data_IF_313389518598
#
_entry.id   IF_313389518598
#
_cell.length_a   1.000
_cell.length_b   1.000
_cell.length_c   1.000
_cell.angle_alpha   90.00
_cell.angle_beta   90.00
_cell.angle_gamma   90.00
#
_symmetry.space_group_name_H-M   'P 1'
#
loop_
_entity.id
_entity.type
_entity.pdbx_description
1 polymer ?
#
# COMPACT_ATOMS: atom_id res chain seq x y z
N UNK A 1 -44.86 -5.78 8.34
CA UNK A 1 -43.95 -4.90 8.52
C UNK A 1 -44.74 -4.01 8.08
N UNK A 2 -45.31 -3.58 6.74
CA UNK A 2 -45.51 -2.32 6.12
C UNK A 2 -47.04 -2.41 6.52
N UNK A 3 -47.76 -2.81 6.87
CA UNK A 3 -48.95 -3.04 8.10
C UNK A 3 -48.60 -2.17 9.00
N UNK A 4 -47.84 -2.68 9.96
CA UNK A 4 -47.40 -1.30 11.18
C UNK A 4 -47.60 -0.01 10.57
N UNK A 5 -46.41 0.37 9.52
CA UNK A 5 -46.11 1.35 9.09
C UNK A 5 -47.47 2.26 8.94
N UNK A 6 -48.08 1.23 7.76
CA UNK A 6 -49.14 2.42 7.23
C UNK A 6 -50.51 2.40 8.76
N UNK A 7 -50.90 1.54 9.35
CA UNK A 7 -51.45 1.47 10.55
C UNK A 7 -50.99 3.03 11.75
N UNK A 8 -49.97 2.94 11.67
CA UNK A 8 -49.11 4.04 12.16
C UNK A 8 -49.59 5.63 11.50
N UNK A 9 -49.32 5.64 10.11
CA UNK A 9 -49.27 6.65 9.29
C UNK A 9 -51.15 7.30 9.46
N UNK A 10 -51.90 6.01 9.46
CA UNK A 10 -53.56 6.13 9.33
C UNK A 10 -53.79 7.01 10.69
N UNK A 11 -53.48 6.30 11.76
CA UNK A 11 -53.75 6.60 12.82
C UNK A 11 -54.57 5.65 13.71
N UNK A 12 -54.27 4.49 13.61
CA UNK A 12 -55.48 3.19 13.97
C UNK A 12 -54.55 2.69 14.70
N UNK A 13 -52.89 2.81 15.05
CA UNK A 13 -52.18 2.51 15.79
C UNK A 13 -51.68 3.47 16.72
N UNK A 14 -51.30 3.55 18.09
CA UNK A 14 -50.73 4.50 18.98
C UNK A 14 -49.45 3.62 18.68
N UNK A 15 -48.68 4.62 18.45
CA UNK A 15 -46.83 4.09 17.93
C UNK A 15 -46.50 4.10 19.04
N UNK A 16 -46.79 4.43 20.29
CA UNK A 16 -46.37 4.37 21.62
C UNK A 16 -46.45 2.90 22.35
N UNK A 17 -47.93 1.95 22.00
CA UNK A 17 -47.80 0.94 22.10
C UNK A 17 -47.42 -0.26 21.29
N UNK A 18 -46.95 0.03 20.70
CA UNK A 18 -45.97 -0.83 19.26
C UNK A 18 -45.22 -1.14 20.05
N UNK A 19 -44.52 -2.64 20.21
CA UNK A 19 -44.65 -3.64 20.62
C UNK A 19 -42.72 -3.38 20.41
N UNK A 20 -41.62 -3.33 20.76
CA UNK A 20 -39.80 -2.90 20.66
C UNK A 20 -39.89 -3.69 19.44
N UNK A 21 -39.83 -4.96 19.48
CA UNK A 21 -39.44 -6.00 18.43
C UNK A 21 -39.89 -5.31 16.90
N UNK A 22 -41.38 -5.25 16.96
CA UNK A 22 -42.29 -4.37 15.98
C UNK A 22 -41.34 -3.40 15.27
N UNK A 23 -41.52 -2.27 16.02
CA UNK A 23 -41.01 -1.18 16.44
C UNK A 23 -39.55 -1.14 15.73
N UNK A 24 -38.76 -2.06 16.00
CA UNK A 24 -37.07 -1.45 15.59
C UNK A 24 -37.15 -2.43 14.25
N UNK A 25 -38.11 -3.13 13.82
CA UNK A 25 -38.14 -3.47 11.82
C UNK A 25 -38.63 -2.20 11.31
N UNK A 26 -39.93 -1.66 11.74
CA UNK A 26 -39.93 -0.55 11.19
C UNK A 26 -38.61 0.85 11.63
N UNK A 27 -37.64 0.60 12.14
CA UNK A 27 -36.78 1.48 12.38
C UNK A 27 -36.02 1.11 11.01
N UNK A 28 -35.95 0.03 11.33
CA UNK A 28 -34.46 -1.14 10.21
C UNK A 28 -35.20 -0.81 8.95
N UNK A 29 -36.33 -0.70 8.49
CA UNK A 29 -36.93 -0.77 7.28
C UNK A 29 -36.60 0.76 6.63
N UNK A 30 -36.85 2.18 7.49
CA UNK A 30 -36.65 3.55 7.12
C UNK A 30 -35.67 3.84 7.57
N UNK A 31 -34.25 3.11 7.62
CA UNK A 31 -32.92 4.00 8.04
C UNK A 31 -32.43 3.23 6.47
N UNK A 32 -32.74 2.03 5.96
CA UNK A 32 -32.49 1.32 4.79
C UNK A 32 -33.17 1.99 3.28
N UNK A 33 -34.39 2.26 3.86
CA UNK A 33 -34.40 3.45 2.76
C UNK A 33 -33.75 4.75 3.12
N UNK A 34 -32.77 5.33 3.53
CA UNK A 34 -31.61 6.35 4.05
C UNK A 34 -32.58 7.71 4.55
N UNK A 35 -33.58 7.63 5.43
CA UNK A 35 -34.03 8.04 6.31
C UNK A 35 -33.33 8.73 7.49
N UNK A 36 -33.41 9.87 7.88
CA UNK A 36 -32.23 10.20 9.03
C UNK A 36 -32.53 9.78 10.28
N UNK A 37 -32.17 9.73 11.42
CA UNK A 37 -33.31 9.56 12.93
C UNK A 37 -33.87 10.15 13.33
N UNK A 38 -34.11 11.71 13.08
CA UNK A 38 -34.87 12.72 13.35
C UNK A 38 -36.24 12.51 12.54
N UNK A 39 -36.05 12.01 10.88
CA UNK A 39 -37.25 11.81 9.62
C UNK A 39 -37.85 10.51 10.13
N UNK A 40 -36.76 9.69 11.17
CA UNK A 40 -38.07 8.26 11.29
C UNK A 40 -38.44 8.53 13.10
N UNK A 41 -38.07 9.14 14.01
CA UNK A 41 -38.73 9.61 14.98
C UNK A 41 -40.31 10.40 14.51
N UNK A 42 -39.74 11.33 13.64
CA UNK A 42 -40.87 12.38 12.61
C UNK A 42 -41.97 11.33 12.23
N UNK A 43 -41.89 10.38 11.68
CA UNK A 43 -42.59 9.21 10.99
C UNK A 43 -43.25 7.75 11.84
N UNK A 44 -42.46 7.57 12.99
CA UNK A 44 -43.04 6.78 13.71
C UNK A 44 -44.13 7.71 15.25
N UNK A 45 -43.89 8.75 15.25
CA UNK A 45 -44.03 9.73 16.25
C UNK A 45 -43.63 9.63 17.33
N UNK A 46 -42.05 8.78 17.69
CA UNK A 46 -41.67 8.55 19.14
C UNK A 46 -40.63 9.46 18.96
N UNK A 47 -39.65 9.67 20.12
CA UNK A 47 -38.30 10.26 20.67
C UNK A 47 -37.71 9.75 19.85
N UNK A 48 -36.36 10.92 19.35
CA UNK A 48 -34.77 10.71 18.32
C UNK A 48 -34.40 9.53 19.54
N UNK A 49 -34.23 10.01 20.92
CA UNK A 49 -34.02 9.00 21.92
C UNK A 49 -34.25 7.53 21.84
N UNK A 50 -35.24 7.18 21.39
CA UNK A 50 -35.82 5.49 21.27
C UNK A 50 -35.57 5.35 19.65
N UNK A 51 -35.36 6.16 18.86
CA UNK A 51 -35.00 5.60 17.61
C UNK A 51 -33.39 5.01 17.83
N UNK A 52 -32.68 6.06 18.23
CA UNK A 52 -31.37 5.84 18.45
C UNK A 52 -30.93 4.85 19.53
N UNK A 53 -31.50 4.35 20.66
CA UNK A 53 -31.77 3.14 21.45
C UNK A 53 -31.87 2.07 20.40
N UNK A 54 -33.24 2.40 19.28
CA UNK A 54 -33.77 1.00 18.88
C UNK A 54 -32.32 0.55 17.78
N UNK A 55 -31.79 1.58 17.10
CA UNK A 55 -30.83 1.56 16.35
C UNK A 55 -29.49 0.89 16.60
N UNK A 56 -29.42 1.40 17.83
CA UNK A 56 -28.31 0.65 18.78
C UNK A 56 -28.42 -1.11 19.01
N UNK A 57 -29.79 -1.05 19.31
CA UNK A 57 -29.87 -2.72 19.70
C UNK A 57 -30.02 -3.54 17.89
N UNK A 58 -30.37 -2.77 16.84
CA UNK A 58 -30.49 -3.63 15.49
C UNK A 58 -29.07 -3.61 15.56
N UNK A 59 -28.12 -2.85 15.41
CA UNK A 59 -26.46 -2.96 14.94
C UNK A 59 -25.94 -3.78 16.11
N UNK A 60 -26.32 -4.31 17.44
CA UNK A 60 -26.00 -4.80 18.56
C UNK A 60 -26.45 -6.47 17.97
N UNK A 61 -27.91 -6.65 17.60
CA UNK A 61 -28.33 -7.73 16.98
C UNK A 61 -27.97 -8.32 15.46
N UNK A 62 -27.44 -7.88 14.38
CA UNK A 62 -27.00 -7.69 13.76
C UNK A 62 -25.42 -7.73 13.75
N UNK A 63 -24.79 -7.59 14.48
CA UNK A 63 -23.09 -7.21 14.62
C UNK A 63 -22.60 -8.81 14.29
N UNK A 64 -21.72 -8.33 13.21
CA UNK A 64 -20.76 -9.70 12.44
C UNK A 64 -19.98 -9.97 13.51
N UNK A 65 -19.89 -11.32 14.51
CA UNK A 65 -18.96 -11.65 15.09
C UNK A 65 -17.48 -12.30 14.41
N UNK A 66 -16.66 -12.02 15.02
CA UNK A 66 -14.97 -12.32 14.41
C UNK A 66 -15.15 -13.66 14.47
N UNK A 67 -15.42 -14.13 13.00
CA UNK A 67 -15.33 -15.60 12.25
C UNK A 67 -13.71 -15.91 11.58
N UNK A 68 -12.93 -16.47 12.09
CA UNK A 68 -12.39 -16.75 10.97
C UNK A 68 -12.51 -17.80 9.86
N UNK A 69 -13.11 -18.53 9.63
CA UNK A 69 -14.13 -19.04 8.23
C UNK A 69 -14.53 -17.96 7.41
N UNK A 70 -15.56 -16.89 8.07
CA UNK A 70 -16.34 -16.39 7.37
C UNK A 70 -15.09 -15.16 6.95
N UNK A 71 -14.02 -14.87 7.59
CA UNK A 71 -13.25 -14.20 7.34
C UNK A 71 -12.12 -14.93 5.49
N UNK A 72 -11.68 -15.95 5.70
CA UNK A 72 -11.52 -16.63 4.61
C UNK A 72 -12.63 -16.52 3.48
N UNK A 73 -13.48 -16.98 3.81
CA UNK A 73 -15.01 -16.82 2.59
C UNK A 73 -14.76 -15.45 2.11
N UNK A 74 -14.65 -14.79 3.00
CA UNK A 74 -14.65 -12.97 1.73
C UNK A 74 -13.11 -12.91 1.55
N UNK A 75 -12.16 -13.49 2.22
CA UNK A 75 -10.85 -12.58 1.50
C UNK A 75 -11.16 -13.75 0.01
N UNK A 76 -11.17 -14.81 -0.33
CA UNK A 76 -11.47 -15.47 -1.38
C UNK A 76 -12.80 -15.23 -2.51
N UNK A 77 -13.88 -14.45 -1.95
CA UNK A 77 -14.81 -13.62 -2.81
C UNK A 77 -14.03 -12.44 -3.06
N UNK A 78 -13.42 -11.66 -2.16
CA UNK A 78 -12.69 -10.69 -2.79
C UNK A 78 -11.39 -10.82 -3.80
N UNK A 79 -10.76 -11.61 -3.79
CA UNK A 79 -9.90 -12.28 -4.69
C UNK A 79 -10.53 -12.16 -5.92
N UNK A 80 -11.76 -13.58 -6.06
CA UNK A 80 -12.54 -13.81 -7.22
C UNK A 80 -12.98 -12.03 -7.93
N UNK A 81 -13.28 -11.47 -7.08
CA UNK A 81 -13.70 -9.85 -7.01
C UNK A 81 -12.64 -8.65 -8.34
N UNK A 82 -11.30 -8.86 -7.66
CA UNK A 82 -10.51 -8.22 -7.87
C UNK A 82 -9.85 -8.98 -9.75
N UNK A 83 -10.04 -10.33 -9.74
CA UNK A 83 -9.49 -10.83 -10.78
C UNK A 83 -10.41 -10.49 -11.78
N UNK A 84 -11.94 -10.75 -11.51
CA UNK A 84 -12.98 -9.96 -12.46
C UNK A 84 -12.73 -8.66 -12.92
N UNK A 85 -12.11 -7.95 -12.08
CA UNK A 85 -12.07 -6.79 -12.46
C UNK A 85 -10.75 -6.15 -13.46
N UNK A 86 -9.75 -6.76 -13.12
CA UNK A 86 -8.77 -6.91 -13.71
C UNK A 86 -9.07 -7.38 -14.98
N UNK A 87 -9.83 -8.37 -15.22
CA UNK A 87 -10.02 -9.29 -16.33
C UNK A 87 -10.71 -8.19 -17.45
N UNK A 88 -11.91 -7.27 -16.84
CA UNK A 88 -12.68 -6.32 -17.63
C UNK A 88 -12.21 -5.07 -18.14
N UNK A 89 -10.91 -4.87 -17.13
CA UNK A 89 -10.24 -3.97 -17.81
C UNK A 89 -9.28 -3.90 -18.61
N UNK A 90 -8.89 -5.63 -18.66
CA UNK A 90 -7.49 -5.86 -19.47
C UNK A 90 -8.31 -6.07 -20.96
N UNK A 91 -9.90 -6.10 -21.01
CA UNK A 91 -10.80 -6.47 -21.91
C UNK A 91 -10.88 -5.12 -23.14
N UNK A 92 -11.27 -3.96 -22.52
CA UNK A 92 -11.22 -2.98 -23.02
C UNK A 92 -9.65 -2.18 -23.56
N UNK A 93 -8.48 -2.09 -22.56
CA UNK A 93 -7.54 -1.95 -22.79
C UNK A 93 -7.09 -2.67 -24.55
N UNK A 94 -7.16 -4.16 -24.60
CA UNK A 94 -6.98 -4.57 -25.73
C UNK A 94 -7.41 -4.26 -27.14
N UNK A 95 -9.05 -4.08 -26.55
CA UNK A 95 -9.76 -3.25 -28.27
C UNK A 95 -8.91 -2.48 -29.19
N UNK A 96 -9.14 -2.94 -30.20
CA UNK A 96 -7.57 -2.46 -31.17
C UNK A 96 -8.16 -0.77 -31.11
N UNK A 97 -9.28 -0.19 -30.96
CA UNK A 97 -9.94 1.15 -31.11
C UNK A 97 -9.34 1.93 -29.40
N UNK A 98 -9.07 1.35 -28.66
CA UNK A 98 -8.59 1.81 -27.39
C UNK A 98 -7.31 3.10 -27.62
N UNK A 99 -7.31 4.21 -27.38
CA UNK A 99 -6.01 4.85 -27.26
C UNK A 99 -5.35 4.95 -26.20
N UNK A 100 -3.77 4.74 -26.89
CA UNK A 100 -2.48 4.14 -26.28
C UNK A 100 -2.34 5.12 -24.50
N UNK A 101 -2.73 5.73 -24.50
CA UNK A 101 -3.15 6.96 -23.34
C UNK A 101 -3.96 5.79 -22.00
N UNK A 102 -5.10 5.25 -22.64
CA UNK A 102 -6.52 4.61 -22.01
C UNK A 102 -5.73 3.21 -21.34
N UNK A 103 -4.75 2.57 -22.58
CA UNK A 103 -4.05 1.07 -22.12
C UNK A 103 -2.90 1.30 -21.00
N UNK A 104 -2.19 2.64 -20.88
CA UNK A 104 -1.50 2.88 -19.98
C UNK A 104 -1.90 2.89 -19.40
N UNK A 105 -2.78 3.57 -18.44
CA UNK A 105 -3.83 3.94 -17.59
C UNK A 105 -4.89 2.44 -17.33
N UNK A 106 -4.69 1.90 -18.01
CA UNK A 106 -5.33 0.39 -17.56
C UNK A 106 -4.72 -0.44 -17.24
N UNK A 107 -3.57 -0.36 -17.64
CA UNK A 107 -2.23 -1.51 -16.88
C UNK A 107 -2.50 -0.97 -15.61
N UNK A 108 -1.56 0.44 -15.13
CA UNK A 108 -1.53 1.01 -13.89
C UNK A 108 -2.62 0.63 -13.36
N UNK A 109 -3.88 0.67 -13.45
CA UNK A 109 -5.25 0.50 -12.41
C UNK A 109 -5.28 -0.99 -11.95
N UNK A 110 -4.72 -1.69 -13.14
CA UNK A 110 -5.16 -3.54 -12.69
C UNK A 110 -4.10 -3.73 -11.26
N UNK A 111 -2.78 -3.03 -11.59
CA UNK A 111 -2.06 -3.35 -10.86
C UNK A 111 -1.73 -2.10 -9.24
N UNK A 112 -2.62 -1.35 -9.30
CA UNK A 112 -3.25 -0.44 -8.23
C UNK A 112 -4.41 -1.41 -7.42
N UNK A 113 -5.14 -2.20 -8.25
CA UNK A 113 -5.99 -2.94 -7.57
C UNK A 113 -5.45 -4.26 -6.72
N UNK A 114 -4.51 -4.73 -7.73
CA UNK A 114 -3.70 -5.83 -6.86
C UNK A 114 -3.14 -5.26 -5.74
N UNK A 115 -2.43 -4.25 -6.02
CA UNK A 115 -1.37 -3.68 -4.61
C UNK A 115 -2.81 -3.53 -3.33
N UNK A 116 -3.52 -2.83 -4.06
CA UNK A 116 -5.18 -2.90 -2.62
C UNK A 116 -5.17 -4.16 -2.23
N UNK A 117 -5.57 -4.74 -3.38
CA UNK A 117 -5.95 -6.46 -2.82
C UNK A 117 -5.01 -6.99 -1.73
N UNK A 118 -3.44 -6.94 -2.13
CA UNK A 118 -2.49 -7.69 -1.17
C UNK A 118 -2.52 -7.24 -0.03
N UNK A 119 -2.52 -5.87 0.24
CA UNK A 119 -2.81 -4.78 1.27
C UNK A 119 -3.45 -4.74 2.19
N UNK A 120 -5.01 -5.52 1.88
CA UNK A 120 -5.99 -6.07 2.59
C UNK A 120 -5.93 -7.24 3.13
N UNK A 121 -5.11 -8.58 2.21
CA UNK A 121 -4.63 -9.03 2.55
C UNK A 121 -3.92 -9.66 3.61
N UNK A 122 -2.77 -8.74 3.80
CA UNK A 122 -1.69 -8.05 4.53
C UNK A 122 -2.42 -7.68 6.12
N UNK A 123 -2.92 -7.02 6.02
CA UNK A 123 -4.10 -6.22 7.66
C UNK A 123 -4.78 -7.43 8.03
N UNK A 124 -6.01 -7.83 7.07
CA UNK A 124 -6.31 -9.20 7.22
C UNK A 124 -5.48 -10.54 8.10
N UNK A 125 -4.34 -10.37 7.75
CA UNK A 125 -2.97 -11.32 8.07
C UNK A 125 -3.03 -12.57 7.60
N UNK A 126 -4.01 -13.11 6.05
CA UNK A 126 -3.64 -13.81 5.39
C UNK A 126 -2.13 -13.72 4.65
N UNK A 127 -1.72 -12.73 4.23
CA UNK A 127 -0.38 -12.44 3.83
C UNK A 127 0.77 -11.93 4.94
N UNK A 128 2.05 -12.10 4.74
CA UNK A 128 3.22 -11.47 5.76
C UNK A 128 3.02 -10.44 5.01
N UNK A 129 3.10 -8.89 5.80
CA UNK A 129 3.20 -7.46 5.78
C UNK A 129 4.38 -7.41 5.21
N UNK A 130 5.55 -7.96 5.76
CA UNK A 130 6.83 -8.06 5.37
C UNK A 130 7.65 -9.19 4.85
N UNK A 131 8.54 -9.20 4.11
CA UNK A 131 9.55 -10.57 3.70
C UNK A 131 9.44 -10.39 5.51
N UNK A 132 9.51 -11.90 6.23
CA UNK A 132 9.82 -12.26 7.31
C UNK A 132 11.47 -11.76 6.97
N UNK A 133 12.06 -10.52 8.15
CA UNK A 133 13.38 -10.61 8.63
C UNK A 133 13.78 -11.81 8.52
N UNK A 134 14.19 -12.44 8.27
CA UNK A 134 15.40 -13.77 8.46
C UNK A 134 16.27 -13.36 9.55
N UNK A 135 15.56 -13.74 10.41
CA UNK A 135 16.19 -13.43 11.40
C UNK A 135 17.08 -14.67 11.64
N UNK A 136 18.05 -15.06 10.66
CA UNK A 136 18.90 -16.23 10.62
C UNK A 136 19.41 -16.07 12.41
N UNK A 137 19.25 -16.49 13.75
CA UNK A 137 20.08 -16.60 14.31
C UNK A 137 21.24 -17.15 13.50
N UNK A 138 22.03 -16.44 13.27
CA UNK A 138 23.67 -17.02 13.54
C UNK A 138 24.06 -17.11 14.44
N UNK A 139 23.88 -18.68 14.40
CA UNK A 139 24.31 -19.58 15.17
C UNK A 139 25.06 -19.61 14.15
N UNK A 140 26.40 -18.59 14.59
CA UNK A 140 27.84 -19.66 14.36
C UNK A 140 27.57 -20.42 15.47
N UNK A 141 27.99 -21.66 14.32
CA UNK A 141 28.38 -23.10 15.68
C UNK A 141 29.85 -22.81 15.98
N UNK A 142 29.81 -21.98 16.75
CA UNK A 142 30.80 -22.10 18.23
C UNK A 142 30.93 -22.89 18.91
N UNK A 143 30.07 -24.54 18.83
CA UNK A 143 29.58 -25.46 19.24
C UNK A 143 30.73 -26.80 17.75
N UNK A 144 32.30 -26.01 18.03
CA UNK A 144 33.03 -26.40 18.25
C UNK A 144 34.31 -25.67 18.00
N UNK A 145 34.60 -25.08 18.80
CA UNK A 145 36.33 -24.05 18.57
C UNK A 145 37.16 -25.43 18.33
N UNK A 146 37.43 -25.67 16.93
CA UNK A 146 38.55 -26.01 16.40
C UNK A 146 39.82 -26.65 17.29
N UNK A 147 40.04 -27.75 17.47
CA UNK A 147 41.24 -27.52 18.69
C UNK A 147 41.80 -27.07 18.28
N UNK A 148 43.08 -26.31 19.50
CA UNK A 148 44.34 -26.28 18.88
C UNK A 148 44.84 -27.01 18.25
N UNK A 149 44.85 -28.45 18.30
CA UNK A 149 45.61 -28.86 16.86
C UNK A 149 44.95 -29.14 15.90
N UNK A 150 43.75 -28.79 15.74
CA UNK A 150 43.40 -28.55 14.35
C UNK A 150 43.42 -27.49 13.51
N UNK A 151 43.36 -26.37 14.41
CA UNK A 151 43.97 -24.65 14.43
C UNK A 151 45.53 -24.73 13.48
N UNK A 152 46.38 -25.71 14.45
CA UNK A 152 47.49 -25.78 14.43
C UNK A 152 47.92 -26.49 12.83
N UNK A 153 46.98 -27.51 12.18
CA UNK A 153 47.31 -28.13 11.34
C UNK A 153 46.89 -27.70 10.48
N UNK A 154 45.56 -26.88 10.51
CA UNK A 154 45.18 -25.65 9.08
C UNK A 154 46.49 -25.03 9.00
N UNK A 155 47.08 -24.17 9.98
CA UNK A 155 47.94 -23.38 9.81
C UNK A 155 49.10 -23.73 8.92
N UNK A 156 50.08 -25.02 9.69
CA UNK A 156 50.61 -25.59 8.71
C UNK A 156 50.11 -26.13 6.95
N UNK A 157 48.99 -26.54 7.10
CA UNK A 157 48.67 -26.47 5.46
C UNK A 157 48.70 -25.55 4.79
N UNK A 158 48.48 -24.09 5.62
CA UNK A 158 48.17 -22.99 4.72
C UNK A 158 49.49 -22.44 4.73
N UNK A 159 50.50 -22.25 5.69
CA UNK A 159 52.05 -22.40 5.03
C UNK A 159 52.74 -23.31 4.31
N UNK A 160 52.16 -24.02 3.56
CA UNK A 160 52.45 -25.25 2.69
C UNK A 160 52.01 -24.72 1.51
N UNK A 161 50.55 -24.12 1.00
CA UNK A 161 50.39 -23.61 0.32
C UNK A 161 51.19 -22.14 -0.09
N UNK A 162 51.18 -21.29 0.97
CA UNK A 162 52.03 -20.19 0.58
C UNK A 162 53.25 -20.26 -0.02
N UNK A 163 54.13 -21.42 0.55
CA UNK A 163 55.29 -21.54 0.06
C UNK A 163 55.28 -22.27 -1.35
N UNK A 164 54.19 -23.47 -1.54
CA UNK A 164 54.44 -22.82 -3.33
C UNK A 164 53.99 -22.46 -4.16
N UNK A 165 52.75 -21.24 -3.80
CA UNK A 165 52.99 -20.22 -4.27
C UNK A 165 54.02 -19.52 -4.21
N UNK A 166 54.72 -19.21 -3.76
CA UNK A 166 56.52 -18.33 -3.49
C UNK A 166 57.68 -19.23 -4.65
N UNK A 167 57.19 -20.20 -4.71
CA UNK A 167 58.42 -21.18 -5.59
C UNK A 167 57.96 -20.57 -7.05
N UNK A 168 56.47 -20.75 -7.28
CA UNK A 168 56.01 -20.45 -8.91
C UNK A 168 56.22 -19.22 -9.14
N UNK A 169 56.18 -18.11 -7.99
CA UNK A 169 56.81 -16.37 -8.47
C UNK A 169 58.37 -16.57 -8.63
N UNK A 170 59.26 -17.30 -8.28
CA UNK A 170 60.49 -16.98 -8.00
C UNK A 170 61.22 -17.71 -9.85
N UNK A 171 60.36 -18.94 -10.04
CA UNK A 171 60.28 -19.63 -11.75
C UNK A 171 59.77 -18.78 -12.80
N UNK A 172 59.01 -17.95 -12.59
CA UNK A 172 58.55 -17.35 -13.66
C UNK A 172 58.40 -16.47 -14.26
N UNK A 173 59.19 -15.17 -14.06
CA UNK A 173 59.94 -14.08 -14.45
C UNK A 173 61.28 -13.74 -14.70
N UNK A 174 61.73 -14.56 -15.71
CA UNK A 174 63.29 -14.18 -15.87
C UNK A 174 63.35 -15.02 -17.27
N UNK A 175 62.97 -14.22 -18.42
CA UNK A 175 63.58 -13.99 -19.87
C UNK A 175 62.58 -13.85 -20.70
N UNK A 176 61.93 -13.08 -20.82
CA UNK A 176 61.20 -12.22 -21.90
C UNK A 176 60.98 -10.98 -21.87
N UNK A 177 61.53 -9.41 -21.24
CA UNK A 177 60.74 -8.22 -21.91
C UNK A 177 62.07 -7.29 -21.84
N UNK A 178 63.43 -7.42 -22.51
CA UNK A 178 64.06 -6.24 -22.84
C UNK A 178 63.49 -6.09 -24.71
N UNK A 179 62.97 -5.08 -25.05
CA UNK A 179 62.49 -4.42 -26.20
C UNK A 179 60.91 -4.00 -26.12
N UNK A 180 60.70 -2.74 -25.27
CA UNK A 180 59.97 -1.98 -25.76
C UNK A 180 59.81 -0.66 -25.13
N UNK A 181 60.38 0.28 -26.08
CA UNK A 181 60.76 1.70 -26.53
C UNK A 181 59.76 2.37 -25.72
N UNK A 182 60.66 3.55 -25.32
CA UNK A 182 60.30 4.69 -25.04
C UNK A 182 59.48 5.35 -25.78
N UNK A 183 57.72 5.28 -25.10
CA UNK A 183 56.60 6.51 -25.98
C UNK A 183 55.85 7.39 -25.11
N UNK A 184 55.82 7.78 -25.23
CA UNK A 184 55.59 9.79 -24.57
C UNK A 184 54.04 9.44 -24.01
N UNK A 185 54.18 9.62 -21.92
CA UNK A 185 53.16 10.06 -22.00
C UNK A 185 53.13 11.45 -21.28
N UNK A 186 51.88 12.29 -21.31
CA UNK A 186 51.49 13.27 -21.40
C UNK A 186 51.55 13.35 -19.98
N UNK A 187 52.28 14.66 -19.55
CA UNK A 187 51.93 15.27 -18.29
C UNK A 187 50.43 16.04 -17.95
N UNK A 188 49.61 15.18 -16.96
CA UNK A 188 48.34 15.40 -16.60
C UNK A 188 48.80 16.11 -15.45
N UNK A 189 49.07 17.53 -15.45
CA UNK A 189 48.76 18.96 -14.34
C UNK A 189 47.77 18.70 -13.98
N UNK A 190 47.16 18.42 -12.60
CA UNK A 190 45.77 18.38 -12.37
C UNK A 190 45.22 18.97 -10.95
N UNK A 191 45.59 20.02 -11.18
CA UNK A 191 44.93 20.91 -9.92
C UNK A 191 44.40 20.28 -8.96
N UNK A 192 44.91 20.29 -7.62
CA UNK A 192 44.60 20.24 -6.07
C UNK A 192 43.73 21.77 -6.12
N UNK A 193 42.46 22.00 -6.65
CA UNK A 193 42.15 22.83 -6.35
C UNK A 193 41.22 23.59 -4.63
N UNK A 194 41.91 24.06 -3.89
CA UNK A 194 41.58 24.51 -2.96
C UNK A 194 39.78 25.11 -2.73
N UNK A 195 38.78 24.60 -2.49
CA UNK A 195 37.62 24.92 -2.25
C UNK A 195 37.30 25.11 -0.13
N UNK A 196 38.30 26.19 -0.11
CA UNK A 196 37.66 26.65 1.05
C UNK A 196 36.15 27.24 1.44
N UNK A 197 35.42 26.49 1.38
CA UNK A 197 33.80 27.25 1.66
C UNK A 197 33.52 28.62 2.68
N UNK A 198 33.15 29.35 2.67
CA UNK A 198 32.63 30.44 3.80
C UNK A 198 32.01 29.95 4.74
N UNK A 199 32.43 29.95 5.72
CA UNK A 199 31.45 30.02 7.00
C UNK A 199 29.83 30.96 6.86
N UNK A 200 29.25 30.60 7.22
CA UNK A 200 27.79 31.76 7.61
C UNK A 200 26.73 31.58 6.52
N UNK A 201 26.19 31.03 5.63
CA UNK A 201 24.60 31.37 5.75
C UNK A 201 23.77 30.11 5.78
N UNK A 202 22.78 31.07 6.65
CA UNK A 202 21.50 30.20 7.59
C UNK A 202 20.90 29.57 6.25
N UNK A 203 20.55 28.40 5.86
CA UNK A 203 20.03 28.09 4.90
C UNK A 203 18.46 27.94 5.27
N UNK A 204 17.48 28.00 4.89
CA UNK A 204 16.30 28.15 5.32
C UNK A 204 15.61 26.52 4.97
N UNK A 205 15.31 26.11 6.46
CA UNK A 205 15.17 24.56 6.67
C UNK A 205 14.34 24.03 5.14
N UNK A 206 15.33 23.31 5.08
CA UNK A 206 14.84 22.45 3.28
C UNK A 206 13.59 22.14 3.56
N UNK A 207 12.56 22.19 2.96
CA UNK A 207 11.12 21.90 3.12
C UNK A 207 11.06 20.19 2.38
N UNK A 208 10.49 19.43 3.49
CA UNK A 208 10.58 18.37 3.09
C UNK A 208 10.76 17.72 1.46
N UNK A 209 10.82 16.86 0.85
CA UNK A 209 10.21 16.53 -0.53
C UNK A 209 8.79 16.03 -0.22
N UNK A 210 8.58 15.75 0.67
CA UNK A 210 6.74 15.74 1.12
C UNK A 210 6.07 17.12 1.36
N UNK A 211 6.28 18.22 1.29
CA UNK A 211 6.24 19.51 1.29
C UNK A 211 6.50 19.93 -0.09
N UNK A 212 7.05 19.38 -1.05
CA UNK A 212 7.23 19.77 -2.23
C UNK A 212 5.67 18.87 -3.06
N UNK A 213 5.80 17.81 -3.06
CA UNK A 213 4.95 16.85 -3.76
C UNK A 213 3.77 17.38 -3.21
N UNK A 214 3.33 18.08 -1.97
CA UNK A 214 2.18 18.51 -1.52
C UNK A 214 1.50 19.63 -2.19
N UNK A 215 2.39 20.65 -2.59
CA UNK A 215 2.45 22.17 -3.11
C UNK A 215 2.08 21.75 -4.58
N UNK A 216 3.10 20.84 -5.30
CA UNK A 216 2.67 20.22 -6.93
C UNK A 216 1.23 19.64 -6.58
N UNK A 217 1.02 18.87 -5.96
CA UNK A 217 -0.41 18.05 -6.00
C UNK A 217 -1.98 19.02 -5.83
N UNK A 218 -1.40 20.24 -5.31
CA UNK A 218 -2.09 21.55 -4.88
C UNK A 218 -2.15 22.52 -6.19
N UNK A 219 -1.33 22.48 -7.00
CA UNK A 219 -1.18 23.63 -8.02
C UNK A 219 -1.62 22.77 -9.37
N UNK A 220 -1.63 21.54 -9.60
CA UNK A 220 -2.43 20.38 -10.54
C UNK A 220 -4.15 20.55 -10.25
N UNK A 221 -4.34 20.64 -8.97
CA UNK A 221 -5.62 20.58 -8.77
C UNK A 221 -6.51 22.16 -9.01
N UNK A 222 -5.46 22.78 -8.98
CA UNK A 222 -6.05 24.34 -9.09
C UNK A 222 -6.28 24.60 -10.66
N UNK A 223 -4.98 23.82 -11.40
CA UNK A 223 -5.31 23.73 -12.80
C UNK A 223 -6.09 23.80 -13.24
N UNK A 224 -6.96 22.63 -12.53
CA UNK A 224 -7.58 21.65 -13.11
C UNK A 224 -9.05 22.12 -13.16
N UNK A 225 -9.33 22.73 -11.81
CA UNK A 225 -10.46 22.86 -11.62
C UNK A 225 -10.72 24.61 -12.44
N UNK A 226 -9.74 25.66 -12.60
CA UNK A 226 -9.67 26.42 -13.74
C UNK A 226 -10.12 26.15 -15.24
N UNK A 227 -9.52 24.99 -15.26
CA UNK A 227 -10.11 24.62 -16.71
C UNK A 227 -11.45 23.86 -16.62
N UNK A 228 -12.13 23.48 -15.88
CA UNK A 228 -13.25 23.05 -15.70
C UNK A 228 -14.69 24.16 -15.55
N UNK A 229 -13.54 25.17 -14.73
CA UNK A 229 -14.65 26.72 -14.82
C UNK A 229 -14.87 27.43 -16.19
N UNK A 230 -13.60 26.98 -16.98
CA UNK A 230 -13.82 28.12 -18.51
C UNK A 230 -14.32 27.08 -19.36
N UNK A 231 -14.49 25.87 -19.13
CA UNK A 231 -15.13 24.74 -20.23
C UNK A 231 -16.58 24.85 -20.19
N UNK A 232 -17.23 24.83 -19.06
CA UNK A 232 -18.65 25.08 -18.85
C UNK A 232 -19.41 25.73 -19.89
N UNK A 233 -20.07 25.19 -21.14
CA UNK A 233 -20.28 25.37 -21.64
C UNK A 233 -21.82 26.35 -21.17
N UNK A 234 -21.92 27.60 -21.79
CA UNK A 234 -23.23 28.71 -21.38
C UNK A 234 -24.80 27.55 -21.66
N UNK A 235 -24.83 26.88 -20.51
CA UNK A 235 -26.54 26.12 -20.86
C UNK A 235 -27.71 27.10 -20.81
N UNK A 236 -27.47 28.13 -21.49
CA UNK A 236 -29.06 29.57 -21.54
C UNK A 236 -29.71 29.31 -23.10
N UNK A 237 -29.10 28.31 -23.98
CA UNK A 237 -30.01 28.34 -25.24
C UNK A 237 -30.38 26.87 -25.66
N UNK A 238 -30.84 25.79 -24.41
CA UNK A 238 -31.84 25.03 -24.67
C UNK A 238 -33.19 24.89 -24.16
#
# INVERSE_FOLDING_TARGET
MLDILRAIKSGQVNPRNVRPDDRRLCVAHLVGEGLSVSEVAQVLRISVRTVARDRRAINEENAIQPDARLAGLYAGRLAAEAEATIGRIRRVTRDKDTPHAVRIDGEFKCYDVLDRFVQRLQSMGYLPTAAHRIQADLTHNTGDLSSLAELKAELTRLESIDAECRVIESDGIGDAMDDASEGDLPAHAGEHSALRGPAGASVPRAQTRVERERLEEQDIKRRIEEKWRTKKPDVQDL
#
